data_IF_330008661374
#
_entry.id   IF_330008661374
#
_cell.length_a   1.000
_cell.length_b   1.000
_cell.length_c   1.000
_cell.angle_alpha   90.00
_cell.angle_beta   90.00
_cell.angle_gamma   90.00
#
_symmetry.space_group_name_H-M   'P 1'
#
loop_
_entity.id
_entity.type
_entity.pdbx_description
1 polymer ?
#
# COMPACT_ATOMS: atom_id res chain seq x y z
N UNK A 1 -20.21 -22.59 0.35
CA UNK A 1 -20.66 -21.95 1.66
C UNK A 1 -19.25 -21.00 2.19
N UNK A 2 -18.84 -22.20 2.49
CA UNK A 2 -17.79 -21.76 3.60
C UNK A 2 -16.51 -21.26 3.64
N UNK A 3 -16.27 -21.12 2.37
CA UNK A 3 -15.06 -19.94 1.92
C UNK A 3 -15.80 -18.16 1.56
N UNK A 4 -17.33 -18.31 1.51
CA UNK A 4 -17.93 -17.00 1.83
C UNK A 4 -18.02 -16.63 3.08
N UNK A 5 -18.62 -17.54 3.98
CA UNK A 5 -18.69 -17.15 5.09
C UNK A 5 -17.67 -16.73 5.85
N UNK A 6 -16.12 -17.95 5.48
CA UNK A 6 -14.93 -17.00 5.85
C UNK A 6 -14.36 -15.53 5.47
N UNK A 7 -14.69 -15.06 3.90
CA UNK A 7 -14.64 -13.98 3.66
C UNK A 7 -15.37 -12.72 3.98
N UNK A 8 -16.44 -12.84 4.31
CA UNK A 8 -17.65 -12.12 5.25
C UNK A 8 -17.18 -12.25 6.76
N UNK A 9 -16.51 -13.34 6.92
CA UNK A 9 -15.99 -13.17 8.74
C UNK A 9 -14.64 -11.91 8.57
N UNK A 10 -13.94 -12.37 7.16
CA UNK A 10 -12.99 -11.07 7.13
C UNK A 10 -13.50 -9.56 6.99
N UNK A 11 -15.00 -9.73 6.44
CA UNK A 11 -14.99 -8.38 6.11
C UNK A 11 -15.87 -7.60 7.45
N UNK A 12 -16.52 -8.28 7.98
CA UNK A 12 -16.87 -8.16 9.63
C UNK A 12 -15.61 -7.62 10.36
N UNK A 13 -14.61 -8.49 10.18
CA UNK A 13 -13.30 -7.98 11.01
C UNK A 13 -12.74 -6.46 10.52
N UNK A 14 -13.60 -6.05 9.75
CA UNK A 14 -13.24 -4.62 8.83
C UNK A 14 -11.75 -4.58 7.92
N UNK A 15 -11.32 -6.00 7.49
CA UNK A 15 -10.37 -5.96 6.50
C UNK A 15 -10.96 -5.14 4.94
N UNK A 16 -9.53 -4.91 4.35
CA UNK A 16 -9.77 -3.70 3.36
C UNK A 16 -10.31 -4.93 2.23
N UNK A 17 -10.82 -4.50 1.35
CA UNK A 17 -11.30 -5.40 0.12
C UNK A 17 -9.68 -5.85 -0.74
N UNK A 18 -8.68 -5.40 -0.74
CA UNK A 18 -7.18 -5.61 -1.44
C UNK A 18 -7.00 -6.53 -0.50
N UNK A 19 -6.93 -6.71 0.83
CA UNK A 19 -6.73 -8.13 1.74
C UNK A 19 -7.56 -9.15 1.27
N UNK A 20 -8.86 -8.82 1.42
CA UNK A 20 -9.94 -10.43 0.95
C UNK A 20 -9.64 -11.23 -0.26
N UNK A 21 -9.01 -10.15 -1.39
CA UNK A 21 -8.45 -10.55 -2.99
C UNK A 21 -7.29 -11.13 -2.52
N UNK A 22 -6.50 -10.77 -1.62
CA UNK A 22 -5.25 -11.52 -1.57
C UNK A 22 -5.46 -12.64 -0.52
N UNK A 23 -6.28 -12.83 0.18
CA UNK A 23 -6.48 -14.14 1.01
C UNK A 23 -7.06 -14.97 -0.41
N UNK A 24 -7.67 -14.80 -1.35
CA UNK A 24 -8.85 -15.59 -1.91
C UNK A 24 -7.49 -16.20 -2.98
N UNK A 25 -6.25 -15.20 -3.36
CA UNK A 25 -5.41 -15.34 -4.22
C UNK A 25 -4.47 -16.46 -3.16
N UNK A 26 -4.28 -16.40 -2.14
CA UNK A 26 -3.04 -17.32 -1.43
C UNK A 26 -4.15 -18.34 -1.72
N UNK A 27 -5.50 -18.54 -1.22
CA UNK A 27 -5.82 -19.93 -1.02
C UNK A 27 -5.89 -20.94 -2.62
N UNK A 28 -6.01 -19.80 -3.77
CA UNK A 28 -6.06 -20.61 -5.07
C UNK A 28 -4.61 -20.93 -5.31
N UNK A 29 -3.25 -21.01 -4.25
CA UNK A 29 -2.39 -21.38 -4.75
C UNK A 29 -2.40 -22.88 -3.81
N UNK A 30 -3.31 -23.37 -3.34
CA UNK A 30 -3.11 -24.22 -2.34
C UNK A 30 -4.37 -25.14 -2.43
N UNK A 31 -5.58 -24.61 -2.74
CA UNK A 31 -6.91 -25.41 -3.26
C UNK A 31 -7.19 -25.36 -5.10
N UNK A 32 -7.26 -26.75 -5.03
CA UNK A 32 -8.09 -26.76 -6.38
C UNK A 32 -9.41 -26.98 -6.39
N UNK A 33 -10.17 -26.30 -7.06
CA UNK A 33 -11.55 -26.08 -7.00
C UNK A 33 -12.32 -27.22 -7.92
N UNK A 34 -12.63 -28.56 -7.37
CA UNK A 34 -13.82 -29.23 -8.67
C UNK A 34 -14.06 -28.49 -9.79
N UNK A 35 -14.40 -28.67 -11.06
CA UNK A 35 -14.18 -28.26 -12.39
C UNK A 35 -13.91 -26.52 -12.48
N UNK A 36 -12.69 -25.52 -11.83
CA UNK A 36 -12.56 -24.44 -12.02
C UNK A 36 -11.21 -24.60 -12.15
N UNK A 37 -10.38 -23.95 -12.37
CA UNK A 37 -8.93 -24.21 -12.62
C UNK A 37 -8.15 -23.23 -11.23
N UNK A 38 -9.03 -22.46 -10.83
CA UNK A 38 -8.79 -21.67 -9.01
C UNK A 38 -10.30 -21.08 -8.69
N UNK A 39 -10.19 -21.30 -7.35
CA UNK A 39 -11.11 -20.54 -6.36
C UNK A 39 -11.30 -18.98 -6.96
N UNK A 40 -10.46 -18.13 -7.83
CA UNK A 40 -10.93 -16.95 -8.01
C UNK A 40 -11.45 -17.02 -8.87
N UNK A 41 -11.59 -17.98 -10.30
CA UNK A 41 -13.09 -18.09 -10.98
C UNK A 41 -14.15 -18.10 -10.75
N UNK A 42 -14.32 -18.98 -9.67
CA UNK A 42 -15.66 -19.17 -8.88
C UNK A 42 -16.69 -18.34 -9.27
N UNK A 43 -17.99 -17.75 -9.74
CA UNK A 43 -18.33 -16.66 -9.93
C UNK A 43 -18.98 -16.15 -8.40
N UNK A 44 -19.30 -16.74 -7.88
CA UNK A 44 -19.63 -16.55 -6.78
C UNK A 44 -18.63 -15.69 -5.85
N UNK A 45 -17.65 -16.28 -5.82
CA UNK A 45 -16.41 -15.70 -5.23
C UNK A 45 -15.69 -14.06 -5.87
N UNK A 46 -16.05 -14.38 -7.58
CA UNK A 46 -15.84 -13.19 -8.40
C UNK A 46 -17.20 -11.76 -7.93
N UNK A 47 -18.27 -12.50 -7.88
CA UNK A 47 -19.51 -11.42 -7.54
C UNK A 47 -19.33 -11.13 -5.86
N UNK A 48 -18.71 -11.65 -5.04
CA UNK A 48 -18.63 -11.32 -3.60
C UNK A 48 -17.78 -10.13 -3.67
N UNK A 49 -16.54 -10.47 -4.16
CA UNK A 49 -15.28 -9.20 -3.88
C UNK A 49 -15.69 -8.08 -5.02
N UNK A 50 -16.68 -8.09 -6.29
CA UNK A 50 -17.03 -6.78 -6.56
C UNK A 50 -18.05 -6.25 -5.88
N UNK A 51 -19.04 -7.03 -5.18
CA UNK A 51 -19.69 -6.23 -4.26
C UNK A 51 -19.36 -5.43 -2.90
N UNK A 52 -18.19 -6.41 -2.39
CA UNK A 52 -17.24 -5.41 -1.38
C UNK A 52 -16.56 -4.32 -1.96
N UNK A 53 -16.10 -3.80 -2.74
CA UNK A 53 -15.32 -3.02 -3.95
C UNK A 53 -16.67 -2.09 -3.83
N UNK A 54 -17.24 -2.71 -4.52
CA UNK A 54 -18.74 -1.52 -4.30
C UNK A 54 -18.73 -0.51 -3.05
N UNK A 55 -19.10 -1.45 -2.42
CA UNK A 55 -19.35 -1.27 -0.73
C UNK A 55 -18.00 -0.21 0.08
N UNK A 56 -17.33 -0.73 -0.32
CA UNK A 56 -15.95 0.05 0.58
C UNK A 56 -15.09 0.98 -0.94
N UNK A 57 -15.08 1.78 -1.41
CA UNK A 57 -14.71 1.94 -2.67
C UNK A 57 -12.75 2.58 -2.36
N UNK A 58 -11.91 2.55 -2.79
CA UNK A 58 -11.02 2.78 -2.23
C UNK A 58 -10.69 4.16 -1.94
N UNK A 59 -10.46 4.75 -0.91
CA UNK A 59 -9.66 5.87 -0.19
C UNK A 59 -8.16 6.15 -1.07
N UNK A 60 -8.60 6.84 -2.45
CA UNK A 60 -7.35 7.79 -2.71
C UNK A 60 -7.31 8.90 -2.00
N UNK A 61 -5.91 8.48 -1.13
CA UNK A 61 -5.15 9.46 -0.42
C UNK A 61 -4.66 10.40 -1.32
N UNK A 62 -5.39 11.58 -1.69
CA UNK A 62 -4.84 12.64 -2.48
C UNK A 62 -3.68 13.57 -1.55
N UNK A 63 -2.63 13.18 -1.49
CA UNK A 63 -1.58 14.08 -1.04
C UNK A 63 -1.25 15.13 -1.95
N UNK A 64 -1.35 16.46 -0.99
CA UNK A 64 -1.14 17.50 -2.29
C UNK A 64 0.54 17.48 -2.70
N UNK A 65 0.45 17.92 -4.25
CA UNK A 65 1.33 17.79 -5.09
C UNK A 65 2.61 18.40 -4.59
N UNK A 66 3.43 17.25 -3.89
CA UNK A 66 4.77 18.03 -3.01
C UNK A 66 5.75 18.57 -4.37
N UNK A 67 6.05 19.98 -3.80
CA UNK A 67 6.80 20.77 -4.90
C UNK A 67 8.39 20.04 -4.89
N UNK A 68 8.55 19.40 -5.29
CA UNK A 68 10.29 19.22 -5.27
C UNK A 68 11.57 19.96 -5.45
N UNK A 69 11.45 21.18 -5.99
CA UNK A 69 12.28 22.16 -5.48
C UNK A 69 11.99 23.37 -4.79
N UNK A 70 10.99 23.23 -4.09
CA UNK A 70 10.48 23.82 -3.08
C UNK A 70 11.05 23.22 -1.78
N UNK A 71 11.09 21.86 -1.93
CA UNK A 71 12.06 21.16 -0.77
C UNK A 71 13.26 21.32 -0.51
N UNK A 72 13.81 21.21 -2.13
CA UNK A 72 15.69 21.30 -2.16
C UNK A 72 15.86 22.91 -1.96
N UNK A 73 15.38 23.63 -2.17
CA UNK A 73 14.99 25.09 -1.55
C UNK A 73 15.27 25.23 -0.31
N UNK A 74 14.54 24.56 0.57
CA UNK A 74 14.14 24.29 2.21
C UNK A 74 15.28 24.00 2.52
N UNK A 75 16.19 22.67 1.80
CA UNK A 75 16.96 22.15 2.66
C UNK A 75 18.43 22.66 2.43
N UNK A 76 18.16 23.75 1.68
CA UNK A 76 19.76 24.45 1.51
C UNK A 76 19.31 26.00 2.56
N UNK A 77 18.59 25.99 3.60
CA UNK A 77 18.31 26.76 4.63
C UNK A 77 18.49 26.47 5.95
N UNK A 78 18.40 26.94 7.28
CA UNK A 78 17.96 26.88 8.07
C UNK A 78 16.83 25.78 8.57
N UNK A 79 16.62 25.02 9.42
CA UNK A 79 17.46 24.20 10.19
C UNK A 79 19.02 23.30 9.66
N UNK A 80 18.99 23.42 8.13
CA UNK A 80 19.48 22.33 7.50
C UNK A 80 21.25 23.05 7.01
N UNK A 81 21.27 23.86 6.82
CA UNK A 81 21.94 25.26 7.00
C UNK A 81 22.58 25.98 7.95
N UNK A 82 23.65 26.09 8.56
CA UNK A 82 24.82 25.85 8.00
C UNK A 82 25.09 24.29 8.37
N UNK A 83 25.71 23.65 7.83
CA UNK A 83 26.55 22.58 7.96
C UNK A 83 27.43 22.06 9.55
N UNK A 84 28.17 23.18 9.58
CA UNK A 84 29.08 23.20 10.82
C UNK A 84 28.16 23.20 12.25
N UNK A 85 27.05 23.97 11.94
CA UNK A 85 26.24 24.02 13.33
C UNK A 85 25.18 22.99 13.13
N UNK A 86 24.84 22.30 12.15
CA UNK A 86 23.74 21.41 12.35
C UNK A 86 23.42 20.49 12.73
N UNK A 87 22.56 19.90 13.74
CA UNK A 87 22.90 18.82 14.49
C UNK A 87 22.33 17.60 13.78
N UNK A 88 23.30 16.58 13.85
CA UNK A 88 23.22 15.54 12.95
C UNK A 88 21.64 14.48 13.02
N UNK A 89 20.85 14.72 13.61
CA UNK A 89 19.55 14.50 12.90
C UNK A 89 19.42 14.93 11.97
N UNK A 90 19.30 16.34 12.26
CA UNK A 90 18.84 17.24 10.62
C UNK A 90 19.63 17.14 9.73
N UNK A 91 20.79 16.86 9.96
CA UNK A 91 21.68 16.03 8.81
C UNK A 91 21.30 14.96 7.87
N UNK A 92 21.28 13.60 9.00
CA UNK A 92 20.71 12.60 8.75
C UNK A 92 19.65 12.40 8.26
N UNK A 93 18.48 13.69 8.01
CA UNK A 93 17.45 13.86 7.58
C UNK A 93 17.45 14.07 6.38
N UNK A 94 18.26 15.05 5.87
CA UNK A 94 18.97 15.55 4.57
C UNK A 94 19.55 14.71 3.85
N UNK A 95 20.32 14.13 3.96
CA UNK A 95 20.75 13.07 3.39
C UNK A 95 19.89 11.30 2.90
N UNK A 96 19.17 11.28 3.82
CA UNK A 96 18.35 9.74 3.89
C UNK A 96 17.35 10.65 2.91
N UNK A 97 16.60 11.88 3.01
CA UNK A 97 16.06 12.10 1.71
C UNK A 97 16.30 12.16 0.48
N UNK A 98 17.60 13.26 0.21
CA UNK A 98 18.51 13.02 -0.98
C UNK A 98 18.67 12.02 -1.75
N UNK A 99 19.14 10.67 -0.94
CA UNK A 99 19.17 9.63 -1.29
C UNK A 99 17.73 8.61 -1.51
N UNK A 100 16.75 9.02 -0.67
CA UNK A 100 15.44 8.42 -1.14
C UNK A 100 14.99 8.69 -2.55
N UNK A 101 15.38 10.19 -2.80
CA UNK A 101 14.83 11.12 -4.22
C UNK A 101 16.00 10.67 -5.11
N UNK A 102 17.42 10.23 -4.99
CA UNK A 102 17.95 10.24 -6.16
C UNK A 102 18.21 8.79 -6.39
N UNK A 103 17.96 7.74 -5.82
CA UNK A 103 18.56 6.59 -5.91
C UNK A 103 17.63 5.76 -6.63
N UNK A 104 16.18 6.31 -7.10
CA UNK A 104 15.42 5.68 -7.78
C UNK A 104 14.93 4.12 -7.38
N UNK A 105 15.15 4.05 -5.75
CA UNK A 105 15.12 2.53 -5.11
C UNK A 105 14.21 2.26 -3.90
N UNK A 106 13.30 1.41 -3.90
CA UNK A 106 12.33 1.16 -3.12
C UNK A 106 12.91 1.51 -1.48
N UNK A 107 12.36 1.95 -0.83
CA UNK A 107 12.72 2.40 0.70
C UNK A 107 13.09 1.24 1.76
N UNK A 108 12.85 -0.11 1.16
CA UNK A 108 12.96 -1.11 1.55
C UNK A 108 14.78 -1.72 1.39
N UNK A 109 15.06 -1.21 -0.06
CA UNK A 109 16.56 -1.53 -0.43
C UNK A 109 17.65 -0.58 -0.49
#
# INVERSE_FOLDING_TARGET
SQILEFLQDGLDKGLSPNTLRRQVAALASVISWKGFKSISHHPMVRSFLRGITNLSPAVVHHYPTWDLNKVLVALTKPPFEPIQTCSLKLLSYKVAFLVAITSARRISE
#
